data_IF_624529165014
#
_entry.id   IF_624529165014
#
_cell.length_a   1.000
_cell.length_b   1.000
_cell.length_c   1.000
_cell.angle_alpha   90.00
_cell.angle_beta   90.00
_cell.angle_gamma   90.00
#
_symmetry.space_group_name_H-M   'P 1'
#
loop_
_entity.id
_entity.type
_entity.pdbx_description
1 polymer ?
#
# COMPACT_ATOMS: atom_id res chain seq x y z
N UNK A 1 -3.89 34.65 11.91
CA UNK A 1 -3.82 35.08 13.06
C UNK A 1 -2.38 35.17 13.90
N UNK A 2 -2.12 36.51 14.45
CA UNK A 2 -0.30 36.88 14.38
C UNK A 2 -0.17 35.35 15.62
N UNK A 3 1.12 35.93 15.00
CA UNK A 3 2.41 34.30 16.34
C UNK A 3 2.38 34.80 17.60
N UNK A 4 1.97 33.91 18.39
CA UNK A 4 2.53 34.13 19.90
C UNK A 4 4.14 34.63 20.61
N UNK A 5 4.05 35.30 20.62
CA UNK A 5 5.23 35.40 21.26
C UNK A 5 6.38 34.66 21.94
N UNK A 6 8.01 34.83 21.63
CA UNK A 6 8.67 33.87 21.91
C UNK A 6 9.00 33.31 23.52
N UNK A 7 8.99 32.46 23.85
CA UNK A 7 8.89 32.23 24.75
C UNK A 7 10.57 32.61 25.84
N UNK A 8 11.31 33.24 25.50
CA UNK A 8 12.34 34.27 25.89
C UNK A 8 11.96 35.55 26.21
N UNK A 9 11.08 36.08 24.88
CA UNK A 9 10.42 37.36 25.93
C UNK A 9 9.79 37.58 27.00
N UNK A 10 8.84 35.99 26.35
CA UNK A 10 7.78 35.58 28.34
C UNK A 10 8.31 34.94 29.17
N UNK A 11 9.54 34.83 29.64
CA UNK A 11 10.38 34.46 30.42
C UNK A 11 10.76 35.97 31.11
N UNK A 12 11.70 36.82 30.21
CA UNK A 12 11.96 38.39 30.65
C UNK A 12 10.67 38.98 31.48
N UNK A 13 9.33 39.35 30.38
CA UNK A 13 8.58 39.89 31.12
C UNK A 13 7.80 39.71 32.46
N UNK A 14 7.70 38.49 32.68
CA UNK A 14 7.63 37.44 33.89
C UNK A 14 8.80 37.80 35.01
N UNK A 15 9.87 37.38 35.05
CA UNK A 15 11.07 38.11 35.91
C UNK A 15 11.05 39.45 36.14
N UNK A 16 10.67 40.64 34.78
CA UNK A 16 10.50 41.83 35.33
C UNK A 16 9.16 41.85 36.48
N UNK A 17 8.54 41.31 36.14
CA UNK A 17 7.37 41.58 36.88
C UNK A 17 7.43 40.96 38.54
N UNK A 18 8.21 39.56 38.06
CA UNK A 18 8.25 38.98 40.02
C UNK A 18 9.52 39.72 40.27
N UNK A 19 10.11 40.66 39.90
CA UNK A 19 11.46 41.62 40.20
C UNK A 19 11.11 42.90 41.43
N UNK A 20 9.23 42.82 41.10
CA UNK A 20 8.47 44.04 41.66
C UNK A 20 8.39 45.38 40.96
N UNK A 21 8.14 45.07 39.83
CA UNK A 21 7.80 46.04 38.57
C UNK A 21 6.39 45.76 37.97
N UNK A 22 5.33 46.92 38.08
CA UNK A 22 3.78 46.68 37.75
C UNK A 22 4.05 46.17 36.24
N UNK A 23 2.98 45.87 36.19
CA UNK A 23 2.19 45.02 34.69
C UNK A 23 2.24 46.20 33.58
N UNK A 24 2.19 47.30 34.01
CA UNK A 24 2.31 48.38 33.13
C UNK A 24 3.56 48.90 32.80
N UNK A 25 4.46 48.56 33.97
CA UNK A 25 5.70 49.06 33.24
C UNK A 25 6.43 47.73 32.74
N UNK A 26 6.06 46.60 33.08
CA UNK A 26 6.71 45.61 32.37
C UNK A 26 6.07 45.68 30.56
N UNK A 27 4.75 46.02 30.24
CA UNK A 27 4.18 46.21 29.14
C UNK A 27 5.03 46.94 27.98
N UNK A 28 5.45 48.28 28.84
CA UNK A 28 6.31 49.52 28.70
C UNK A 28 7.70 49.78 27.81
N UNK A 29 8.10 48.73 29.42
CA UNK A 29 9.60 48.34 28.78
C UNK A 29 10.10 47.21 27.76
N UNK A 30 9.32 46.06 27.57
CA UNK A 30 9.21 45.41 26.37
C UNK A 30 8.31 45.51 25.39
N UNK A 31 7.71 46.73 25.21
CA UNK A 31 6.89 46.98 23.77
C UNK A 31 5.69 46.38 23.59
N UNK A 32 5.15 45.77 24.86
CA UNK A 32 4.01 44.65 24.41
C UNK A 32 2.80 45.15 24.89
N UNK A 33 1.58 44.76 24.84
CA UNK A 33 0.27 45.03 25.51
C UNK A 33 0.13 44.72 26.77
N UNK A 34 -0.31 45.41 27.49
CA UNK A 34 -0.76 45.22 28.70
C UNK A 34 -1.35 44.29 29.03
N UNK A 35 -2.58 43.87 28.17
CA UNK A 35 -3.72 42.40 28.22
C UNK A 35 -2.78 41.45 28.00
N UNK A 36 -2.14 41.73 27.37
CA UNK A 36 -0.42 40.30 27.32
C UNK A 36 -0.12 40.43 28.11
N UNK A 37 0.86 40.70 29.30
CA UNK A 37 1.20 40.77 30.51
C UNK A 37 0.64 40.27 31.76
N UNK A 38 -0.52 40.83 32.02
CA UNK A 38 -2.22 40.52 32.67
C UNK A 38 -1.95 39.18 32.52
N UNK A 39 -2.37 38.80 31.11
CA UNK A 39 -2.78 37.55 30.36
C UNK A 39 -1.44 36.32 30.86
N UNK A 40 -0.19 36.39 30.56
CA UNK A 40 1.39 35.76 30.84
C UNK A 40 0.79 35.63 32.14
N UNK A 41 0.78 36.35 33.00
CA UNK A 41 1.10 36.56 34.56
C UNK A 41 0.17 35.70 35.28
N UNK A 42 -1.35 35.95 34.83
CA UNK A 42 -2.87 34.82 35.31
C UNK A 42 -1.97 33.67 35.04
N UNK A 43 -1.72 33.29 33.41
CA UNK A 43 -1.34 31.85 33.38
C UNK A 43 -0.11 31.54 33.93
N UNK A 44 0.92 32.07 34.62
CA UNK A 44 2.15 31.46 34.59
C UNK A 44 1.90 31.04 36.26
N UNK A 45 1.58 31.92 37.05
CA UNK A 45 0.56 31.64 38.62
C UNK A 45 -0.11 30.47 38.60
N UNK A 46 -0.97 30.14 37.57
CA UNK A 46 -1.89 29.12 37.77
C UNK A 46 -0.86 27.95 36.76
N UNK A 47 -0.15 27.54 36.51
CA UNK A 47 0.48 26.20 35.44
C UNK A 47 2.06 26.76 35.51
N UNK A 48 2.70 27.26 36.60
CA UNK A 48 4.03 27.12 36.07
C UNK A 48 4.53 27.43 34.51
N UNK A 49 3.99 27.75 33.15
CA UNK A 49 4.34 27.43 32.16
C UNK A 49 4.25 28.63 31.38
N UNK A 50 5.09 29.16 30.57
CA UNK A 50 5.85 29.97 29.80
C UNK A 50 5.07 29.77 28.52
N UNK A 51 4.46 28.55 28.01
CA UNK A 51 4.08 27.89 26.98
C UNK A 51 2.88 28.55 26.23
N UNK A 52 2.92 29.23 25.07
CA UNK A 52 1.73 29.42 24.57
C UNK A 52 0.48 28.44 24.49
N UNK A 53 -0.51 28.47 24.65
CA UNK A 53 -1.64 27.53 24.96
C UNK A 53 -1.75 27.96 23.34
N UNK A 54 -2.36 26.10 22.61
CA UNK A 54 -2.43 25.80 21.01
C UNK A 54 -3.55 27.02 20.57
N UNK A 55 -3.26 28.10 19.20
CA UNK A 55 -4.84 28.92 19.30
C UNK A 55 -5.70 27.75 18.31
N UNK A 56 -6.98 28.74 19.04
CA UNK A 56 -7.94 27.77 18.62
C UNK A 56 -8.70 27.16 19.29
N UNK A 57 -9.72 26.88 19.93
CA UNK A 57 -10.76 26.10 20.42
C UNK A 57 -10.72 24.87 19.56
N UNK A 58 -11.21 23.31 20.22
CA UNK A 58 -11.27 22.62 19.78
C UNK A 58 -12.39 22.56 19.23
N UNK A 59 -12.35 22.62 17.84
CA UNK A 59 -14.14 22.78 17.16
C UNK A 59 -14.50 21.01 16.99
N UNK A 60 -15.40 21.32 17.69
CA UNK A 60 -16.17 20.05 17.16
C UNK A 60 -16.77 19.70 15.87
N UNK A 61 -16.41 18.36 15.12
CA UNK A 61 -16.91 18.78 13.96
C UNK A 61 -18.63 18.43 14.14
N UNK A 62 -19.75 19.11 13.05
CA UNK A 62 -21.11 18.72 13.15
C UNK A 62 -21.02 17.01 12.94
N UNK A 63 -20.44 16.72 12.32
CA UNK A 63 -20.39 15.22 12.46
C UNK A 63 -20.11 14.32 13.33
N UNK A 64 -19.57 14.97 14.72
CA UNK A 64 -19.13 14.29 15.86
C UNK A 64 -20.39 13.41 15.95
N UNK A 65 -22.19 14.33 16.51
CA UNK A 65 -22.65 13.65 17.10
C UNK A 65 -23.22 12.71 16.05
N UNK A 66 -23.23 11.70 14.90
CA UNK A 66 -24.09 11.03 14.18
C UNK A 66 -22.60 10.15 14.26
N UNK A 67 -21.69 10.28 14.71
CA UNK A 67 -20.83 8.86 14.51
C UNK A 67 -21.13 7.74 14.55
N UNK A 68 -22.32 7.06 15.69
CA UNK A 68 -22.80 5.83 15.36
C UNK A 68 -23.01 5.37 14.19
N UNK A 69 -24.12 7.01 13.30
CA UNK A 69 -24.83 6.02 12.48
C UNK A 69 -23.86 5.94 10.88
N UNK A 70 -22.78 6.99 10.72
CA UNK A 70 -22.30 7.03 9.51
C UNK A 70 -20.94 5.61 9.78
N UNK A 71 -20.71 5.80 11.15
CA UNK A 71 -19.88 4.18 11.46
C UNK A 71 -20.83 2.87 10.66
N UNK A 72 -22.02 2.81 11.12
CA UNK A 72 -22.98 1.55 10.64
C UNK A 72 -22.95 1.32 9.20
N UNK A 73 -23.16 2.90 8.66
CA UNK A 73 -23.50 2.90 6.60
C UNK A 73 -22.37 1.99 6.56
N UNK A 74 -20.94 2.71 7.17
CA UNK A 74 -19.91 1.60 6.21
C UNK A 74 -19.13 0.26 6.68
N UNK A 75 -19.79 -0.08 7.86
CA UNK A 75 -20.21 -1.06 8.23
C UNK A 75 -20.90 -2.23 7.32
N UNK A 76 -22.28 -1.81 7.68
CA UNK A 76 -23.40 -2.31 6.52
C UNK A 76 -22.70 -2.49 5.18
N UNK A 77 -22.31 -1.43 4.91
CA UNK A 77 -21.86 -1.83 2.45
C UNK A 77 -20.53 -0.52 3.01
N UNK A 78 -19.31 -1.73 2.86
CA UNK A 78 -17.86 -1.19 3.25
C UNK A 78 -17.52 -0.56 1.45
N UNK A 79 -17.90 -0.68 0.78
CA UNK A 79 -17.98 0.23 -0.74
C UNK A 79 -18.48 1.25 -1.01
N UNK A 80 -19.25 1.85 0.32
CA UNK A 80 -20.19 3.35 0.15
C UNK A 80 -19.36 3.99 -0.31
N UNK A 81 -20.24 5.03 -1.57
CA UNK A 81 -19.13 5.97 -1.73
C UNK A 81 -19.36 7.20 -0.49
N UNK A 82 -18.14 8.34 -1.01
CA UNK A 82 -18.62 10.09 0.25
C UNK A 82 -19.93 10.47 -0.44
N UNK A 83 -20.34 10.46 -1.51
CA UNK A 83 -21.66 10.95 -2.03
C UNK A 83 -22.82 10.41 -1.77
N UNK A 84 -22.69 9.54 -2.19
CA UNK A 84 -23.84 8.07 -1.43
C UNK A 84 -23.94 8.59 0.33
N UNK A 85 -23.21 8.18 1.01
CA UNK A 85 -22.86 8.73 2.54
C UNK A 85 -23.65 10.22 2.95
N UNK A 86 -22.89 10.91 1.97
CA UNK A 86 -23.81 12.20 2.28
C UNK A 86 -25.38 12.14 2.06
N UNK A 87 -25.44 11.41 0.87
CA UNK A 87 -27.08 11.64 0.82
C UNK A 87 -27.72 10.77 1.63
N UNK A 88 -27.43 9.59 2.45
CA UNK A 88 -27.66 9.09 3.15
C UNK A 88 -27.90 9.84 4.60
N UNK A 89 -26.95 10.68 5.25
CA UNK A 89 -26.69 11.71 6.49
C UNK A 89 -27.38 12.48 6.14
N UNK A 90 -28.05 13.19 5.45
CA UNK A 90 -28.94 13.89 4.93
C UNK A 90 -30.73 13.79 4.75
N UNK A 91 -30.84 12.50 4.62
CA UNK A 91 -31.87 11.24 4.71
C UNK A 91 -31.93 10.96 6.08
N UNK A 92 -31.53 11.02 6.60
CA UNK A 92 -31.59 10.69 7.95
C UNK A 92 -31.73 11.78 9.02
N UNK A 93 -30.43 12.77 8.56
CA UNK A 93 -30.48 13.69 10.23
C UNK A 93 -30.79 15.40 9.53
N UNK A 94 -30.99 15.42 8.25
CA UNK A 94 -31.24 16.60 7.86
C UNK A 94 -29.91 17.51 8.15
N UNK A 95 -28.76 16.52 8.35
CA UNK A 95 -27.37 17.36 8.58
C UNK A 95 -26.43 17.28 6.76
N UNK A 96 -26.49 18.57 6.14
CA UNK A 96 -25.91 18.70 4.78
C UNK A 96 -24.43 19.00 5.23
N UNK A 97 -23.68 18.29 4.70
CA UNK A 97 -22.33 18.34 4.73
C UNK A 97 -21.55 17.70 3.13
N UNK A 98 -20.39 18.06 2.78
CA UNK A 98 -19.57 17.91 1.37
C UNK A 98 -19.00 16.82 2.08
N UNK A 99 -19.09 15.90 0.55
CA UNK A 99 -18.42 14.82 0.81
C UNK A 99 -16.98 14.57 1.23
N UNK A 100 -15.95 15.41 0.69
CA UNK A 100 -14.70 15.80 1.28
C UNK A 100 -14.77 15.82 2.87
N UNK A 101 -15.96 16.23 3.68
CA UNK A 101 -15.56 16.85 5.02
C UNK A 101 -16.09 15.07 5.44
N UNK A 102 -16.66 14.56 5.23
CA UNK A 102 -17.32 12.95 5.75
C UNK A 102 -15.61 12.16 5.34
N UNK A 103 -14.88 12.19 4.40
CA UNK A 103 -13.84 11.81 4.49
C UNK A 103 -12.95 12.23 5.17
N UNK A 104 -12.66 13.09 5.44
CA UNK A 104 -11.30 13.64 6.83
C UNK A 104 -12.04 13.54 8.07
N UNK A 105 -13.06 13.53 8.43
CA UNK A 105 -13.89 12.62 9.26
C UNK A 105 -13.66 11.30 9.14
N UNK A 106 -13.89 10.91 8.46
CA UNK A 106 -13.36 9.18 8.34
C UNK A 106 -12.15 8.76 9.17
N UNK A 107 -11.10 9.57 8.28
CA UNK A 107 -9.67 9.22 8.32
C UNK A 107 -9.21 9.83 9.30
N UNK A 108 -9.68 10.62 10.07
CA UNK A 108 -9.62 11.21 11.75
C UNK A 108 -9.86 10.41 12.72
N UNK A 109 -10.74 9.64 12.40
CA UNK A 109 -11.80 8.80 13.74
C UNK A 109 -10.88 6.90 12.98
N UNK A 110 -9.67 7.58 12.15
CA UNK A 110 -9.36 5.71 11.84
C UNK A 110 -9.41 4.37 10.46
N UNK A 111 -10.49 5.32 10.25
CA UNK A 111 -10.59 4.38 8.86
C UNK A 111 -10.13 5.29 7.44
N UNK A 112 -9.65 4.45 6.63
CA UNK A 112 -8.88 4.36 5.71
C UNK A 112 -9.17 3.44 4.47
N UNK A 113 -9.47 4.54 2.84
CA UNK A 113 -9.62 4.18 2.15
C UNK A 113 -8.44 2.48 1.62
N UNK A 114 -8.99 1.77 1.38
CA UNK A 114 -8.18 1.22 0.61
C UNK A 114 -8.77 0.24 -0.24
N UNK A 115 -7.91 -0.05 -1.05
CA UNK A 115 -8.35 -0.62 -2.77
C UNK A 115 -7.71 -2.51 -2.14
N UNK A 116 -9.21 -3.19 -1.91
CA UNK A 116 -9.13 -4.40 -1.62
C UNK A 116 -10.26 -4.93 -2.35
N UNK A 117 -10.14 -5.24 -3.84
CA UNK A 117 -10.95 -6.21 -4.61
C UNK A 117 -10.56 -7.59 -4.52
N UNK A 118 -11.05 -8.25 -3.69
CA UNK A 118 -11.37 -9.96 -3.94
C UNK A 118 -11.96 -10.45 -4.59
N UNK A 119 -11.74 -11.64 -5.49
CA UNK A 119 -12.54 -11.87 -5.98
C UNK A 119 -13.95 -12.42 -5.58
N UNK A 120 -14.98 -12.39 -5.89
CA UNK A 120 -16.52 -13.39 -5.45
C UNK A 120 -16.64 -14.30 -5.62
N UNK A 121 -15.71 -15.18 -6.36
CA UNK A 121 -15.42 -16.56 -5.88
C UNK A 121 -15.03 -17.24 -5.04
N UNK A 122 -13.83 -16.06 -4.10
CA UNK A 122 -13.50 -16.43 -2.99
C UNK A 122 -14.47 -17.07 -1.50
N UNK A 123 -15.50 -16.30 -1.94
CA UNK A 123 -16.75 -16.91 -0.81
C UNK A 123 -17.46 -18.21 -1.17
N UNK A 124 -17.19 -18.76 -2.38
CA UNK A 124 -17.91 -20.03 -2.72
C UNK A 124 -17.43 -21.13 -1.13
N UNK A 125 -17.96 -21.75 -0.67
CA UNK A 125 -17.83 -22.87 0.37
C UNK A 125 -16.47 -23.65 0.14
N UNK A 126 -16.45 -24.10 -1.31
CA UNK A 126 -15.13 -25.15 -1.01
C UNK A 126 -13.83 -24.26 -1.45
N UNK A 127 -13.89 -23.18 -2.02
CA UNK A 127 -12.80 -22.46 -2.24
C UNK A 127 -12.75 -21.66 -0.79
N UNK A 128 -13.05 -21.23 -0.05
CA UNK A 128 -13.03 -21.02 1.30
C UNK A 128 -12.46 -21.82 2.20
N UNK A 129 -13.16 -22.84 2.35
CA UNK A 129 -12.42 -24.09 2.46
C UNK A 129 -11.27 -24.59 2.31
N UNK A 130 -11.49 -24.90 0.98
CA UNK A 130 -9.37 -25.00 1.06
C UNK A 130 -8.31 -23.98 1.34
N UNK A 131 -8.84 -22.47 0.80
CA UNK A 131 -7.89 -21.17 1.54
C UNK A 131 -7.92 -21.51 2.66
N UNK A 132 -8.79 -21.76 3.57
CA UNK A 132 -8.73 -22.28 5.04
C UNK A 132 -7.68 -23.52 5.52
N UNK A 133 -7.88 -24.22 4.76
CA UNK A 133 -6.89 -25.16 4.93
C UNK A 133 -5.41 -24.69 4.86
N UNK A 134 -5.54 -24.11 3.65
CA UNK A 134 -3.94 -23.74 3.10
C UNK A 134 -3.20 -22.51 4.73
N UNK A 135 -3.92 -21.97 5.21
CA UNK A 135 -3.67 -21.33 5.94
C UNK A 135 -3.44 -21.84 7.16
N UNK A 136 -4.34 -22.55 7.31
CA UNK A 136 -4.07 -23.66 8.90
C UNK A 136 -3.30 -24.92 8.76
N UNK A 137 -3.04 -25.30 7.55
CA UNK A 137 -2.25 -26.54 7.48
C UNK A 137 -0.97 -26.36 6.50
N UNK A 138 -0.99 -25.86 5.25
CA UNK A 138 0.41 -25.58 4.60
C UNK A 138 1.35 -24.31 4.94
N UNK A 139 0.45 -23.09 5.45
CA UNK A 139 1.51 -21.60 5.85
C UNK A 139 2.36 -21.71 6.64
N UNK A 140 2.09 -22.64 8.46
CA UNK A 140 2.64 -22.82 9.51
C UNK A 140 3.89 -23.57 8.81
N UNK A 141 3.97 -24.40 8.14
CA UNK A 141 5.20 -25.51 7.81
C UNK A 141 5.76 -24.34 7.06
N UNK A 142 5.47 -24.14 5.74
CA UNK A 142 6.19 -23.18 4.82
C UNK A 142 7.11 -22.07 5.40
N UNK A 143 6.40 -21.03 6.36
CA UNK A 143 7.11 -19.88 7.49
C UNK A 143 8.45 -20.81 7.99
N UNK A 144 8.70 -21.82 8.73
CA UNK A 144 10.04 -22.18 8.89
C UNK A 144 10.93 -22.91 7.87
N UNK A 145 10.35 -22.78 6.73
CA UNK A 145 11.62 -23.03 5.34
C UNK A 145 11.15 -22.12 4.46
N UNK A 146 11.07 -20.66 4.74
CA UNK A 146 10.93 -19.98 3.52
C UNK A 146 12.09 -20.14 2.38
N UNK A 147 12.95 -20.47 3.04
CA UNK A 147 14.04 -20.33 1.75
C UNK A 147 14.07 -21.56 0.55
N UNK A 148 13.22 -22.38 0.83
CA UNK A 148 12.72 -23.82 0.09
C UNK A 148 11.72 -23.35 -0.97
N UNK A 149 10.48 -22.30 -0.19
CA UNK A 149 9.77 -21.95 -1.09
C UNK A 149 9.73 -21.22 -2.84
N UNK A 150 9.63 -21.33 -3.65
CA UNK A 150 10.21 -20.59 -5.31
C UNK A 150 8.62 -20.50 -5.64
N UNK A 151 7.67 -19.32 -6.02
CA UNK A 151 6.46 -18.95 -6.33
C UNK A 151 6.89 -18.52 -7.53
N UNK A 152 6.33 -18.85 -8.70
CA UNK A 152 6.18 -18.74 -9.83
C UNK A 152 4.56 -18.06 -10.35
N UNK A 153 4.70 -17.22 -11.56
CA UNK A 153 3.35 -16.47 -12.26
C UNK A 153 4.07 -16.01 -13.37
N UNK A 154 3.25 -15.72 -14.05
CA UNK A 154 3.30 -15.06 -15.18
C UNK A 154 2.74 -13.20 -15.24
N UNK A 155 3.51 -12.80 -15.92
CA UNK A 155 2.71 -11.08 -16.17
C UNK A 155 3.08 -10.47 -17.58
N UNK A 156 1.96 -9.93 -18.00
CA UNK A 156 2.12 -9.08 -19.14
C UNK A 156 2.72 -7.73 -19.15
N UNK A 157 3.64 -7.97 -19.89
CA UNK A 157 4.37 -6.25 -20.41
C UNK A 157 4.06 -5.79 -21.36
N UNK A 158 3.91 -4.65 -21.72
CA UNK A 158 4.00 -4.13 -23.42
C UNK A 158 4.94 -2.87 -23.17
N UNK A 159 5.12 -2.18 -24.47
CA UNK A 159 5.39 -1.03 -24.94
C UNK A 159 4.93 0.25 -25.01
N UNK A 160 3.58 0.04 -24.46
CA UNK A 160 2.85 1.21 -24.16
C UNK A 160 2.66 1.73 -22.63
N UNK A 161 3.10 0.53 -21.98
CA UNK A 161 3.61 1.18 -20.17
C UNK A 161 3.63 2.39 -20.16
N UNK A 162 2.95 3.42 -19.27
CA UNK A 162 3.07 4.60 -18.98
C UNK A 162 2.81 4.74 -17.52
N UNK A 163 2.98 6.25 -17.22
CA UNK A 163 2.54 6.42 -15.46
C UNK A 163 1.26 6.79 -15.60
N UNK A 164 0.47 6.28 -14.76
CA UNK A 164 -1.26 6.19 -15.22
C UNK A 164 -2.00 7.61 -14.14
N UNK A 165 -0.78 7.98 -13.49
CA UNK A 165 -1.16 9.63 -12.70
C UNK A 165 0.02 10.24 -12.85
N UNK A 166 -0.20 11.61 -12.87
CA UNK A 166 0.67 12.66 -13.10
C UNK A 166 -0.36 14.27 -11.80
N UNK A 167 0.34 15.09 -12.01
CA UNK A 167 0.11 16.38 -11.03
C UNK A 167 0.18 17.19 -12.54
N UNK A 168 -1.19 18.18 -11.70
CA UNK A 168 -1.46 19.40 -12.70
C UNK A 168 -2.10 20.66 -11.66
N UNK A 169 -2.36 21.81 -12.11
CA UNK A 169 -3.00 22.44 -11.25
C UNK A 169 -4.47 22.39 -11.27
N UNK A 170 -4.79 22.52 -9.39
CA UNK A 170 -5.97 22.52 -9.39
C UNK A 170 -7.10 23.19 -10.22
N UNK A 171 -8.32 22.64 -10.76
CA UNK A 171 -8.83 23.38 -11.55
C UNK A 171 -8.63 23.06 -12.85
N UNK A 172 -7.46 22.70 -13.37
CA UNK A 172 -7.19 22.19 -14.76
C UNK A 172 -7.26 20.94 -15.25
N UNK A 173 -7.34 20.60 -16.44
CA UNK A 173 -7.38 19.17 -17.07
C UNK A 173 -5.87 18.57 -17.21
N UNK A 174 -5.58 17.48 -17.01
CA UNK A 174 -4.13 17.12 -17.30
C UNK A 174 -4.46 16.29 -18.29
N UNK A 175 -3.37 16.96 -19.61
CA UNK A 175 -3.66 16.25 -20.79
C UNK A 175 -1.89 15.70 -20.46
N UNK A 176 -2.06 14.86 -21.42
CA UNK A 176 -0.92 14.14 -21.25
C UNK A 176 -0.73 13.25 -22.66
N UNK A 177 -0.08 13.08 -23.74
CA UNK A 177 0.26 12.05 -24.52
C UNK A 177 0.56 10.74 -23.65
N UNK A 178 -0.46 9.38 -24.34
CA UNK A 178 0.06 8.10 -24.59
C UNK A 178 0.37 7.51 -25.40
N UNK A 179 1.14 6.76 -25.52
CA UNK A 179 1.24 5.59 -27.20
C UNK A 179 0.07 5.27 -27.30
N UNK A 180 0.28 5.27 -29.05
CA UNK A 180 -1.58 4.71 -29.29
C UNK A 180 -1.10 4.25 -30.35
N UNK A 181 -1.82 3.01 -30.67
CA UNK A 181 -1.37 2.20 -31.93
C UNK A 181 -1.74 0.46 -31.16
N UNK A 182 -1.13 -0.33 -32.43
CA UNK A 182 -0.75 -1.99 -32.14
C UNK A 182 0.07 -2.21 -31.18
N UNK A 183 0.36 -3.04 -30.14
CA UNK A 183 0.90 -2.92 -29.16
C UNK A 183 1.05 -4.84 -29.16
N UNK A 184 2.62 -4.71 -28.99
CA UNK A 184 2.86 -6.76 -28.33
C UNK A 184 2.82 -6.58 -27.42
N UNK A 185 2.05 -7.51 -27.09
CA UNK A 185 2.58 -8.02 -25.25
C UNK A 185 3.42 -9.06 -25.37
N UNK A 186 4.58 -8.98 -24.25
CA UNK A 186 5.51 -10.11 -23.99
C UNK A 186 5.27 -10.70 -22.53
N UNK A 187 5.00 -11.26 -22.45
CA UNK A 187 5.09 -12.17 -21.39
C UNK A 187 6.55 -12.55 -20.49
N UNK A 188 6.21 -12.32 -19.12
CA UNK A 188 7.45 -12.31 -18.50
C UNK A 188 7.08 -13.23 -17.68
N UNK A 189 7.83 -14.16 -17.28
CA UNK A 189 7.59 -15.96 -16.54
C UNK A 189 8.96 -15.22 -15.41
N UNK A 190 8.84 -15.61 -14.16
CA UNK A 190 9.72 -15.65 -13.14
C UNK A 190 9.44 -16.17 -11.45
N UNK A 191 10.40 -16.92 -11.32
CA UNK A 191 10.63 -17.35 -9.33
C UNK A 191 10.60 -16.46 -8.71
N UNK A 192 9.83 -16.38 -7.56
CA UNK A 192 10.29 -15.73 -6.50
C UNK A 192 10.55 -16.67 -5.37
N UNK A 193 11.67 -16.23 -5.12
CA UNK A 193 12.46 -17.07 -3.63
C UNK A 193 12.10 -15.65 -2.49
N UNK A 194 12.39 -16.04 -1.66
CA UNK A 194 13.05 -14.86 -0.33
C UNK A 194 14.28 -14.17 0.08
N UNK A 195 15.04 -14.25 -1.50
CA UNK A 195 16.31 -13.91 -1.18
C UNK A 195 16.44 -12.96 -2.95
N UNK A 196 15.59 -13.62 -3.90
CA UNK A 196 15.61 -12.71 -5.18
C UNK A 196 14.65 -13.36 -5.70
N UNK A 197 14.61 -12.60 -7.13
CA UNK A 197 13.61 -13.27 -8.59
C UNK A 197 14.85 -14.65 -9.00
N UNK A 198 14.45 -15.28 -9.66
CA UNK A 198 14.96 -16.46 -10.25
C UNK A 198 14.68 -16.58 -11.46
N UNK A 199 15.30 -17.75 -12.14
CA UNK A 199 14.88 -18.07 -13.97
C UNK A 199 13.65 -17.33 -14.57
N UNK A 200 14.33 -16.18 -14.66
CA UNK A 200 13.39 -15.03 -15.65
C UNK A 200 13.22 -15.35 -16.78
N UNK A 201 12.20 -15.06 -17.76
CA UNK A 201 11.71 -15.75 -19.05
C UNK A 201 10.75 -14.62 -19.71
N UNK A 202 11.23 -14.36 -20.62
CA UNK A 202 10.59 -13.42 -21.54
C UNK A 202 10.23 -14.01 -23.02
N UNK A 203 8.58 -13.99 -23.53
CA UNK A 203 8.55 -14.59 -24.74
C UNK A 203 7.21 -13.63 -25.50
N UNK A 204 7.37 -13.37 -26.25
CA UNK A 204 6.64 -12.54 -26.98
C UNK A 204 5.10 -13.33 -27.55
N UNK A 205 4.76 -14.61 -27.14
CA UNK A 205 3.51 -14.64 -27.13
C UNK A 205 2.60 -14.89 -25.76
N UNK A 206 1.45 -15.31 -25.61
CA UNK A 206 0.84 -15.31 -24.46
C UNK A 206 1.25 -17.07 -23.63
N UNK A 207 0.72 -17.05 -22.76
CA UNK A 207 1.00 -18.26 -21.99
C UNK A 207 0.55 -19.46 -22.50
N UNK A 208 1.04 -20.40 -22.59
CA UNK A 208 0.30 -21.63 -23.19
C UNK A 208 1.22 -22.82 -22.60
N UNK A 209 0.45 -24.24 -22.41
CA UNK A 209 1.09 -25.04 -21.84
C UNK A 209 2.76 -25.60 -22.20
N UNK A 210 2.72 -25.43 -23.49
CA UNK A 210 4.31 -25.85 -24.11
C UNK A 210 4.95 -24.91 -23.81
N UNK A 211 4.57 -23.47 -23.56
CA UNK A 211 5.32 -22.47 -23.78
C UNK A 211 6.18 -22.81 -21.98
N UNK A 212 4.93 -23.02 -21.29
CA UNK A 212 4.93 -23.87 -19.56
C UNK A 212 5.80 -24.48 -19.65
N UNK A 213 6.33 -25.48 -19.87
CA UNK A 213 7.32 -26.42 -20.30
C UNK A 213 8.25 -26.23 -20.86
N UNK A 214 8.82 -25.64 -21.28
CA UNK A 214 9.44 -25.32 -21.93
C UNK A 214 10.05 -23.92 -21.16
N UNK A 215 9.57 -23.34 -20.16
CA UNK A 215 10.36 -22.53 -19.31
C UNK A 215 10.89 -23.79 -18.10
N UNK A 216 9.94 -24.33 -17.83
CA UNK A 216 10.21 -25.27 -16.58
C UNK A 216 11.17 -26.15 -16.81
N UNK A 217 11.42 -26.57 -17.88
CA UNK A 217 12.85 -27.96 -18.35
C UNK A 217 13.67 -26.74 -18.07
N UNK A 218 13.80 -26.04 -18.82
CA UNK A 218 14.87 -24.80 -19.19
C UNK A 218 15.73 -24.08 -18.62
N UNK A 219 14.33 -23.15 -17.81
CA UNK A 219 14.80 -21.80 -16.68
C UNK A 219 14.88 -22.44 -15.70
N UNK A 220 13.97 -22.92 -15.15
CA UNK A 220 13.59 -23.21 -13.71
C UNK A 220 14.09 -24.58 -13.08
N UNK A 221 13.97 -25.94 -13.65
CA UNK A 221 14.23 -26.96 -12.81
C UNK A 221 15.89 -26.74 -12.98
N UNK A 222 16.82 -26.19 -13.55
CA UNK A 222 18.47 -26.12 -13.49
C UNK A 222 18.52 -24.96 -12.01
N UNK A 223 17.32 -24.16 -11.79
CA UNK A 223 17.37 -23.44 -10.49
C UNK A 223 17.09 -24.23 -9.16
N UNK A 224 16.28 -25.14 -9.37
CA UNK A 224 15.77 -25.80 -8.32
C UNK A 224 17.43 -27.06 -7.52
N UNK A 225 17.05 -26.80 -6.23
CA UNK A 225 17.66 -27.70 -5.26
C UNK A 225 16.50 -29.01 -5.02
N UNK A 226 17.19 -29.98 -4.61
CA UNK A 226 16.22 -31.24 -3.20
C UNK A 226 15.65 -30.66 -2.71
N UNK A 227 14.66 -30.41 -2.66
CA UNK A 227 13.71 -30.20 -1.31
C UNK A 227 13.22 -29.09 -1.71
N UNK A 228 13.27 -27.84 -2.28
CA UNK A 228 12.73 -27.38 -2.91
C UNK A 228 11.28 -27.14 -3.05
N UNK A 229 10.03 -26.48 -2.97
CA UNK A 229 9.00 -26.32 -3.04
C UNK A 229 8.44 -25.46 -4.08
N UNK A 230 8.18 -25.65 -5.30
CA UNK A 230 7.65 -25.21 -6.63
C UNK A 230 6.10 -24.61 -6.49
N UNK A 231 5.63 -23.37 -6.34
CA UNK A 231 4.32 -22.94 -6.09
C UNK A 231 3.56 -21.97 -6.97
N UNK A 232 2.88 -21.93 -7.36
CA UNK A 232 2.09 -21.35 -8.52
C UNK A 232 0.17 -21.53 -8.43
N UNK A 233 -0.30 -20.64 -9.10
CA UNK A 233 -1.12 -21.03 -9.18
C UNK A 233 -2.04 -22.14 -9.97
N UNK A 234 -3.85 -21.87 -9.78
CA UNK A 234 -4.34 -23.44 -10.12
C UNK A 234 -4.95 -23.00 -11.54
N UNK A 235 -4.08 -22.29 -12.40
CA UNK A 235 -4.72 -22.60 -13.62
C UNK A 235 -4.83 -23.98 -14.86
N UNK A 236 -5.11 -24.20 -15.78
CA UNK A 236 -5.18 -25.40 -16.37
C UNK A 236 -3.91 -25.68 -17.21
N UNK A 237 -3.12 -24.26 -17.85
CA UNK A 237 -1.99 -24.59 -18.28
C UNK A 237 -0.88 -24.77 -17.64
N UNK A 238 -0.77 -24.82 -16.72
CA UNK A 238 0.21 -24.92 -15.54
C UNK A 238 -0.16 -26.69 -14.85
N UNK A 239 -1.08 -26.98 -15.41
CA UNK A 239 -1.55 -28.91 -14.62
C UNK A 239 -0.75 -29.44 -15.67
N UNK A 240 0.45 -29.44 -16.17
CA UNK A 240 0.97 -30.52 -17.02
C UNK A 240 2.23 -31.70 -16.66
N UNK A 241 2.12 -32.46 -16.49
CA UNK A 241 2.94 -33.42 -16.06
C UNK A 241 4.09 -33.91 -16.37
N UNK A 242 4.59 -33.04 -17.84
CA UNK A 242 6.30 -33.03 -18.54
C UNK A 242 7.19 -31.95 -16.97
N UNK A 243 6.28 -30.97 -16.89
CA UNK A 243 6.46 -30.01 -15.96
C UNK A 243 6.77 -30.79 -14.62
N UNK A 244 5.79 -31.20 -14.35
CA UNK A 244 5.86 -32.09 -12.59
C UNK A 244 6.89 -32.89 -13.08
N UNK A 245 7.09 -33.72 -13.99
CA UNK A 245 8.36 -34.75 -13.88
C UNK A 245 9.64 -34.53 -13.84
N UNK A 246 10.19 -32.87 -14.88
CA UNK A 246 10.90 -31.94 -14.20
C UNK A 246 10.99 -31.49 -13.26
N UNK A 247 10.78 -30.71 -12.34
CA UNK A 247 10.41 -30.79 -11.28
C UNK A 247 11.32 -31.54 -10.05
N UNK A 248 10.30 -32.71 -10.21
CA UNK A 248 10.33 -34.00 -9.56
C UNK A 248 11.58 -34.19 -9.69
N UNK A 249 12.12 -34.02 -10.88
CA UNK A 249 13.46 -34.82 -11.79
C UNK A 249 14.99 -34.17 -9.96
N UNK A 250 14.88 -32.92 -10.29
CA UNK A 250 15.18 -32.16 -9.40
C UNK A 250 14.92 -32.22 -7.88
N UNK A 251 14.09 -33.38 -7.34
CA UNK A 251 13.78 -33.87 -6.07
C UNK A 251 13.21 -32.07 -5.48
N UNK A 252 12.82 -32.02 -6.09
CA UNK A 252 11.96 -30.44 -5.74
C UNK A 252 10.31 -30.76 -5.71
N UNK A 253 9.20 -30.25 -5.35
CA UNK A 253 7.94 -30.48 -4.98
C UNK A 253 6.56 -29.58 -6.00
N UNK A 254 6.23 -29.73 -6.26
CA UNK A 254 5.14 -29.01 -7.02
C UNK A 254 4.13 -28.70 -6.21
N UNK A 255 3.40 -27.79 -5.94
CA UNK A 255 2.23 -27.11 -4.83
C UNK A 255 1.37 -25.97 -5.82
N UNK A 256 -0.11 -26.35 -6.24
CA UNK A 256 -0.70 -25.34 -6.57
C UNK A 256 -1.73 -24.61 -5.42
N UNK A 257 -2.02 -23.39 -5.36
CA UNK A 257 -2.53 -22.23 -4.81
C UNK A 257 -3.87 -22.74 -4.41
N UNK A 258 -4.50 -22.66 -3.69
CA UNK A 258 -6.23 -22.79 -3.68
C UNK A 258 -6.39 -21.39 -4.99
N UNK A 259 -7.43 -21.61 -5.17
CA UNK A 259 -8.42 -20.91 -6.51
C UNK A 259 -8.31 -19.73 -6.21
N UNK A 260 -8.42 -18.59 -6.88
CA UNK A 260 -8.81 -17.14 -6.64
C UNK A 260 -7.91 -16.40 -5.66
N UNK A 261 -6.36 -17.11 -5.54
CA UNK A 261 -6.07 -16.52 -4.09
C UNK A 261 -4.25 -15.88 -4.68
N UNK A 262 -4.50 -14.92 -5.30
CA UNK A 262 -3.40 -13.87 -5.42
C UNK A 262 -2.79 -13.09 -4.10
N UNK A 263 -3.71 -13.21 -3.26
CA UNK A 263 -3.07 -12.73 -2.16
C UNK A 263 -2.18 -13.29 -1.27
N UNK A 264 -2.35 -14.48 -1.62
CA UNK A 264 -1.08 -16.15 -0.96
C UNK A 264 -0.14 -15.78 -2.22
N UNK A 265 0.02 -15.31 -3.19
CA UNK A 265 0.93 -15.63 -4.11
C UNK A 265 1.72 -14.08 -3.62
N UNK A 266 3.21 -14.38 -2.80
CA UNK A 266 3.95 -12.97 -3.02
C UNK A 266 4.45 -12.17 -4.44
N UNK A 267 4.94 -13.22 -5.30
CA UNK A 267 5.22 -12.74 -7.02
C UNK A 267 4.55 -11.63 -7.37
N UNK A 268 3.12 -11.62 -7.27
CA UNK A 268 1.92 -10.53 -7.55
C UNK A 268 2.74 -9.17 -7.07
N UNK A 269 3.22 -9.08 -5.86
CA UNK A 269 3.75 -7.54 -5.23
C UNK A 269 5.18 -7.68 -6.01
N UNK A 270 5.72 -8.77 -6.32
CA UNK A 270 6.87 -7.94 -6.88
C UNK A 270 6.86 -7.77 -9.12
N UNK A 271 5.58 -8.31 -9.11
CA UNK A 271 5.32 -7.66 -10.83
C UNK A 271 4.67 -6.54 -10.51
N UNK A 272 3.84 -6.44 -9.60
CA UNK A 272 3.78 -4.81 -9.46
C UNK A 272 4.99 -3.88 -9.09
N UNK A 273 5.73 -3.92 -8.55
CA UNK A 273 6.95 -3.31 -8.73
C UNK A 273 7.53 -3.00 -9.92
N UNK A 274 7.71 -4.50 -10.57
CA UNK A 274 8.33 -4.69 -12.36
C UNK A 274 7.63 -3.50 -12.93
N UNK A 275 6.04 -4.03 -12.90
CA UNK A 275 5.20 -3.11 -14.01
C UNK A 275 5.45 -1.40 -13.39
N UNK A 276 5.44 -1.10 -11.91
CA UNK A 276 5.54 0.31 -11.53
C UNK A 276 7.39 1.06 -12.43
N UNK A 277 8.44 0.30 -12.57
CA UNK A 277 9.39 0.80 -13.09
C UNK A 277 8.84 1.08 -14.33
N UNK A 278 8.79 -0.38 -14.83
CA UNK A 278 8.82 -0.20 -16.67
C UNK A 278 7.49 0.85 -16.95
N UNK A 279 6.96 0.96 -16.16
CA UNK A 279 5.86 2.51 -16.47
C UNK A 279 7.01 3.71 -16.88
N UNK A 280 7.41 3.89 -15.78
CA UNK A 280 8.54 4.58 -15.23
C UNK A 280 9.13 5.32 -16.04
N UNK A 281 10.30 4.24 -16.64
CA UNK A 281 10.77 4.30 -18.00
C UNK A 281 10.24 4.43 -19.16
N UNK A 282 8.68 4.05 -19.74
CA UNK A 282 8.65 4.27 -20.44
C UNK A 282 9.25 4.16 -21.65
N UNK A 283 9.10 2.65 -21.94
CA UNK A 283 9.96 2.10 -22.80
C UNK A 283 9.05 1.75 -24.26
N UNK A 284 9.55 1.82 -25.23
CA UNK A 284 8.68 2.11 -27.15
C UNK A 284 9.17 0.77 -27.59
N UNK A 285 10.54 0.24 -27.55
CA UNK A 285 10.72 -1.15 -28.11
C UNK A 285 10.58 -2.13 -27.52
N UNK A 286 10.96 -3.67 -28.42
CA UNK A 286 10.80 -4.78 -27.43
C UNK A 286 12.35 -5.12 -26.73
N UNK A 287 13.41 -4.84 -27.70
CA UNK A 287 14.80 -5.30 -27.34
C UNK A 287 15.05 -4.17 -25.94
N UNK A 288 14.67 -2.80 -25.93
CA UNK A 288 14.77 -1.82 -24.65
C UNK A 288 13.70 -2.75 -23.22
N UNK A 289 12.60 -3.08 -23.66
CA UNK A 289 11.85 -3.64 -22.74
C UNK A 289 12.48 -4.84 -22.02
N UNK A 290 12.89 -5.99 -23.02
CA UNK A 290 13.68 -7.35 -22.39
C UNK A 290 15.31 -6.52 -21.35
N UNK A 291 15.66 -5.37 -22.13
CA UNK A 291 16.97 -5.06 -21.36
C UNK A 291 16.48 -4.31 -20.48
N UNK A 292 15.55 -3.63 -20.11
CA UNK A 292 14.68 -3.09 -18.94
C UNK A 292 14.66 -4.21 -17.82
N UNK A 293 13.11 -4.94 -18.14
CA UNK A 293 13.14 -6.34 -18.18
C UNK A 293 14.54 -7.17 -16.65
N UNK A 294 15.18 -7.56 -17.74
CA UNK A 294 17.11 -7.63 -16.91
C UNK A 294 17.50 -6.71 -15.86
N UNK A 295 17.66 -5.49 -16.33
CA UNK A 295 17.65 -4.59 -15.34
C UNK A 295 17.02 -4.43 -13.83
N UNK A 296 15.71 -4.57 -14.30
CA UNK A 296 14.74 -4.36 -13.43
C UNK A 296 15.09 -5.94 -12.05
N UNK A 297 14.79 -6.95 -12.29
CA UNK A 297 15.09 -8.01 -12.00
C UNK A 297 16.58 -7.94 -11.13
N UNK A 298 17.39 -7.15 -10.74
CA UNK A 298 18.42 -7.15 -10.13
C UNK A 298 18.16 -5.85 -9.10
N UNK A 299 17.00 -5.47 -8.97
CA UNK A 299 16.75 -4.23 -8.16
C UNK A 299 15.70 -5.16 -6.95
N UNK A 300 15.89 -6.33 -7.30
CA UNK A 300 14.76 -7.10 -5.53
C UNK A 300 15.97 -7.52 -4.49
N UNK A 301 15.72 -6.65 -3.75
CA UNK A 301 16.58 -7.40 -2.75
C UNK A 301 16.55 -8.26 -1.88
N UNK A 302 16.80 -9.06 -0.74
CA UNK A 302 16.78 -9.88 -0.01
C UNK A 302 15.70 -9.83 1.06
N UNK A 303 15.86 -8.29 1.30
CA UNK A 303 14.55 -7.81 2.44
C UNK A 303 13.71 -7.45 1.86
N UNK A 304 13.42 -6.99 0.53
CA UNK A 304 12.13 -6.81 0.08
C UNK A 304 11.20 -8.09 -0.11
N UNK A 305 12.12 -8.93 -1.04
CA UNK A 305 11.30 -10.28 -1.37
C UNK A 305 11.19 -10.69 -0.03
N UNK A 306 11.61 -11.25 1.58
CA UNK A 306 11.38 -11.28 2.50
C UNK A 306 10.06 -10.92 2.94
N UNK A 307 10.05 -9.43 2.98
CA UNK A 307 8.69 -8.71 3.31
C UNK A 307 7.42 -9.36 2.01
N UNK A 308 7.44 -9.46 0.93
CA UNK A 308 6.63 -9.94 0.22
C UNK A 308 6.14 -11.37 0.51
N UNK A 309 6.81 -12.13 1.27
CA UNK A 309 6.64 -13.60 1.88
C UNK A 309 5.84 -13.69 3.05
N UNK A 310 6.63 -12.06 3.81
CA UNK A 310 5.57 -11.99 5.32
C UNK A 310 4.09 -11.39 4.73
N UNK A 311 3.88 -10.38 3.71
CA UNK A 311 2.68 -10.03 3.01
C UNK A 311 2.10 -10.79 2.72
N UNK A 312 2.55 -12.15 2.23
CA UNK A 312 1.40 -13.22 1.77
C UNK A 312 1.33 -14.14 3.04
N UNK A 313 1.91 -14.19 4.02
CA UNK A 313 1.81 -14.93 5.10
C UNK A 313 3.00 -16.05 5.47
N UNK A 314 3.72 -16.04 4.58
CA UNK A 314 5.48 -17.15 4.78
C UNK A 314 6.19 -16.12 5.14
N UNK A 315 5.95 -15.19 6.13
CA UNK A 315 7.34 -14.51 6.55
C UNK A 315 7.08 -15.37 8.35
N UNK A 316 8.59 -15.70 8.79
CA UNK A 316 8.54 -15.94 10.27
C UNK A 316 7.91 -14.39 10.99
N UNK A 317 7.33 -14.47 11.52
CA UNK A 317 7.00 -13.37 12.93
C UNK A 317 7.50 -13.42 13.82
#
# INVERSE_FOLDING_TARGET
MPKPYSIDLRERVVGYVEAGHSRRAAAAHFGVSVSFVVILMRNYRKTESLVPKPSGGRRHSKLDPHRAFLIGCVAEKDDITMPELAAELVTATGVQVAPASISRWLIRNGYRFKKTLLASEQDRPDISKARQQWRAKRQPRMRLEPHRLVFIDETGTTTKMTRLRRRCLKGQRLRSKAPFGHWKTQTFIAGLRCHGLTAPFVVDTPMNRRIFDTYVETQLAPTLAKGDVVILDNLAAHKSPAAEAAIRARGAWLLFLPPYSPDLNPIEMAFAKLKAHLRAKAIRTIDSLWQAIGDICNLFSPTECRNYFSAAGYGLT
#
